data_IF_572265653139
#
_entry.id   IF_572265653139
#
_cell.length_a   1.000
_cell.length_b   1.000
_cell.length_c   1.000
_cell.angle_alpha   90.00
_cell.angle_beta   90.00
_cell.angle_gamma   90.00
#
_symmetry.space_group_name_H-M   'P 1'
#
loop_
_entity.id
_entity.type
_entity.pdbx_description
1 polymer ?
#
# COMPACT_ATOMS: atom_id res chain seq x y z
N UNK A 1 41.96 -1.71 22.43
CA UNK A 1 41.38 -0.25 22.51
C UNK A 1 41.16 -0.14 21.67
N UNK A 2 39.69 0.46 21.85
CA UNK A 2 38.77 1.92 21.16
C UNK A 2 39.52 2.63 19.78
N UNK A 3 38.27 2.85 19.03
CA UNK A 3 36.55 2.81 19.36
C UNK A 3 35.91 3.57 17.98
N UNK A 4 34.47 3.39 17.55
CA UNK A 4 33.71 4.18 17.72
C UNK A 4 34.39 4.65 16.05
N UNK A 5 33.55 5.09 15.15
CA UNK A 5 32.25 5.70 14.60
C UNK A 5 31.08 5.09 13.97
N UNK A 6 30.43 4.61 13.76
CA UNK A 6 29.11 4.48 13.46
C UNK A 6 28.30 5.40 13.19
N UNK A 7 29.02 6.59 12.10
CA UNK A 7 28.64 8.13 11.77
C UNK A 7 28.51 8.62 10.74
N UNK A 8 28.11 7.35 9.40
CA UNK A 8 27.80 7.97 8.13
C UNK A 8 26.59 7.01 7.55
N UNK A 9 26.10 6.00 8.79
CA UNK A 9 24.56 5.54 8.06
C UNK A 9 23.25 6.39 8.81
N UNK A 10 24.02 7.35 10.09
CA UNK A 10 23.10 8.15 11.07
C UNK A 10 22.84 9.42 9.93
N UNK A 11 23.94 10.20 9.52
CA UNK A 11 23.73 11.32 8.99
C UNK A 11 22.79 11.28 7.42
N UNK A 12 22.07 10.20 6.77
CA UNK A 12 21.84 10.16 5.61
C UNK A 12 20.12 9.79 6.68
N UNK A 13 19.77 9.41 7.75
CA UNK A 13 18.33 9.02 8.20
C UNK A 13 18.51 10.27 8.82
N UNK A 14 19.06 11.01 9.18
CA UNK A 14 18.70 12.16 9.65
C UNK A 14 18.32 13.44 9.10
N UNK A 15 18.63 13.67 7.23
CA UNK A 15 18.08 14.43 6.61
C UNK A 15 17.02 13.80 6.07
N UNK A 16 16.69 12.71 6.00
CA UNK A 16 15.55 12.08 5.61
C UNK A 16 14.33 12.40 6.19
N UNK A 17 14.69 12.24 7.66
CA UNK A 17 13.91 12.53 9.13
C UNK A 17 13.48 14.02 9.16
N UNK A 18 14.34 14.96 9.10
CA UNK A 18 13.98 16.64 9.06
C UNK A 18 13.24 17.17 7.81
N UNK A 19 13.07 16.66 7.00
CA UNK A 19 12.16 16.96 5.58
C UNK A 19 10.83 16.41 6.18
N UNK A 20 11.19 15.18 6.78
CA UNK A 20 9.26 14.95 6.63
C UNK A 20 8.58 15.54 7.87
N UNK A 21 9.30 16.02 9.39
CA UNK A 21 8.91 17.26 10.11
C UNK A 21 8.59 18.47 9.79
N UNK A 22 8.74 19.21 8.68
CA UNK A 22 8.71 20.73 8.37
C UNK A 22 7.56 20.55 7.56
N UNK A 23 7.35 19.46 7.00
CA UNK A 23 6.33 19.30 6.19
C UNK A 23 4.58 19.29 6.46
N UNK A 24 4.90 18.90 7.84
CA UNK A 24 3.29 18.19 8.72
C UNK A 24 3.13 19.40 9.65
N UNK A 25 4.17 20.45 9.99
CA UNK A 25 3.94 21.78 10.79
C UNK A 25 3.41 22.87 9.42
N UNK A 26 3.91 22.46 8.50
CA UNK A 26 3.15 23.85 7.16
C UNK A 26 1.72 23.49 6.86
N UNK A 27 0.83 21.94 7.40
CA UNK A 27 -0.22 21.59 6.65
C UNK A 27 0.35 21.32 5.13
N UNK A 28 1.25 21.05 4.50
CA UNK A 28 1.73 20.57 3.52
C UNK A 28 2.03 18.99 3.43
N UNK A 29 1.14 17.91 2.93
CA UNK A 29 1.10 16.79 2.97
C UNK A 29 1.99 16.61 1.75
N UNK A 30 3.58 16.00 1.79
CA UNK A 30 4.69 15.71 0.91
C UNK A 30 4.17 15.36 0.07
N UNK A 31 3.87 16.17 -1.13
CA UNK A 31 3.61 15.01 -2.49
C UNK A 31 5.12 14.49 -2.93
N UNK A 32 5.00 13.07 -2.56
CA UNK A 32 5.45 11.76 -2.73
C UNK A 32 5.30 11.93 -4.41
N UNK A 33 5.98 11.24 -5.21
CA UNK A 33 5.72 11.14 -6.71
C UNK A 33 4.36 10.41 -6.56
N UNK A 34 3.58 11.52 -7.41
CA UNK A 34 2.31 11.05 -7.63
C UNK A 34 1.17 12.24 -7.31
N UNK A 35 1.13 13.60 -7.40
CA UNK A 35 0.05 14.98 -7.81
C UNK A 35 -0.94 14.02 -8.35
N UNK A 36 -1.55 13.29 -7.68
CA UNK A 36 -3.19 12.56 -8.18
C UNK A 36 -3.18 10.73 -7.86
N UNK A 37 -2.26 10.44 -7.23
CA UNK A 37 -2.60 9.01 -6.45
C UNK A 37 -3.60 9.30 -5.47
N UNK A 38 -4.87 8.33 -6.05
CA UNK A 38 -5.97 8.24 -4.55
C UNK A 38 -5.53 6.79 -3.89
N UNK A 39 -5.63 6.91 -2.35
CA UNK A 39 -5.41 6.37 -2.04
C UNK A 39 -6.69 5.37 -1.63
N UNK A 40 -6.79 3.50 -1.68
CA UNK A 40 -7.47 3.00 -1.56
C UNK A 40 -7.71 2.08 -0.69
N UNK A 41 -8.59 1.40 -0.32
CA UNK A 41 -8.51 0.08 0.83
C UNK A 41 -9.32 -0.90 0.28
N UNK A 42 -8.06 -1.74 0.29
CA UNK A 42 -8.55 -3.45 -0.54
C UNK A 42 -8.84 -4.44 0.87
N UNK A 43 -9.68 -4.92 0.83
CA UNK A 43 -9.66 -5.79 2.46
C UNK A 43 -10.27 -7.14 1.53
N UNK A 44 -9.37 -8.52 1.62
CA UNK A 44 -9.14 -9.83 0.61
C UNK A 44 -9.61 -10.41 1.80
N UNK A 45 -10.53 -11.52 1.66
CA UNK A 45 -10.99 -12.74 2.42
C UNK A 45 -11.40 -13.72 1.91
N UNK A 46 -11.57 -15.61 2.09
CA UNK A 46 -10.00 -15.88 3.12
C UNK A 46 -8.74 -15.36 2.43
N UNK A 47 -7.98 -15.20 3.07
CA UNK A 47 -6.17 -15.19 3.16
C UNK A 47 -5.98 -15.98 4.14
N UNK A 48 -5.30 -17.34 3.75
CA UNK A 48 -4.49 -18.44 4.75
C UNK A 48 -3.07 -17.71 5.43
N UNK A 49 -2.22 -17.08 4.56
CA UNK A 49 -1.27 -17.14 5.70
C UNK A 49 -0.73 -15.51 5.08
N UNK A 50 0.25 -14.59 5.84
CA UNK A 50 0.64 -13.29 5.82
C UNK A 50 1.65 -13.67 4.46
N UNK A 51 2.26 -14.66 3.75
CA UNK A 51 2.91 -14.73 2.84
C UNK A 51 1.82 -14.02 1.60
N UNK A 52 0.41 -14.67 1.24
CA UNK A 52 -0.09 -14.51 0.47
C UNK A 52 -0.92 -13.13 0.37
N UNK A 53 -0.99 -12.63 1.95
CA UNK A 53 -1.26 -10.93 1.61
C UNK A 53 -0.10 -10.10 0.60
N UNK A 54 1.27 -10.47 1.15
CA UNK A 54 2.06 -9.77 0.55
C UNK A 54 1.90 -9.95 -1.03
N UNK A 55 1.64 -11.37 -1.64
CA UNK A 55 1.41 -11.68 -2.92
C UNK A 55 0.55 -10.94 -3.15
N UNK A 56 -0.85 -10.28 -2.83
CA UNK A 56 -2.36 -10.17 -3.25
C UNK A 56 -1.57 -8.39 -3.41
N UNK A 57 -0.30 -7.80 -2.61
CA UNK A 57 0.54 -6.43 -2.74
C UNK A 57 0.86 -6.71 -3.65
N UNK A 58 1.89 -7.38 -4.04
CA UNK A 58 2.36 -7.41 -5.47
C UNK A 58 1.43 -7.56 -6.76
N UNK A 59 0.13 -8.71 -6.17
CA UNK A 59 -0.93 -8.52 -7.68
C UNK A 59 -1.54 -7.23 -8.07
N UNK A 60 -1.17 -6.53 -7.48
CA UNK A 60 -1.84 -4.92 -7.24
C UNK A 60 -1.06 -4.22 -7.55
N UNK A 61 0.17 -4.00 -7.55
CA UNK A 61 1.16 -3.26 -7.97
C UNK A 61 0.81 -4.17 -9.69
N UNK A 62 0.99 -5.27 -9.89
CA UNK A 62 1.47 -5.91 -11.33
C UNK A 62 -0.14 -5.72 -12.01
N UNK A 63 -1.01 -4.99 -11.29
CA UNK A 63 -2.45 -4.16 -11.68
C UNK A 63 -2.18 -3.03 -12.42
N UNK A 64 -1.16 -2.51 -12.12
CA UNK A 64 -0.88 -0.90 -12.27
C UNK A 64 -1.06 -0.35 -10.94
N UNK A 65 -0.94 -0.45 -9.60
CA UNK A 65 -0.98 0.49 -8.49
C UNK A 65 0.42 0.93 -8.21
N UNK A 66 0.64 1.96 -8.41
CA UNK A 66 1.72 3.01 -7.83
C UNK A 66 2.33 2.67 -6.64
N UNK A 67 1.76 2.14 -5.91
CA UNK A 67 2.27 2.05 -4.35
C UNK A 67 0.76 0.67 -3.71
N UNK A 68 1.27 -0.80 -3.55
CA UNK A 68 0.34 -1.49 -2.53
C UNK A 68 0.90 -1.72 -1.24
N UNK A 69 0.89 -1.92 -0.15
CA UNK A 69 1.10 -2.13 1.13
C UNK A 69 0.18 -2.71 2.24
N UNK A 70 0.59 -4.10 2.70
CA UNK A 70 -0.65 -4.80 3.62
C UNK A 70 -0.79 -4.00 4.99
N UNK A 71 -1.80 -3.44 5.15
CA UNK A 71 -2.08 -2.85 6.55
C UNK A 71 -2.16 -3.21 7.60
N UNK A 72 -2.60 -4.72 7.42
CA UNK A 72 -3.39 -5.35 8.33
C UNK A 72 -3.61 -7.10 8.00
N UNK A 73 -3.23 -7.96 8.67
CA UNK A 73 -3.38 -9.55 8.40
C UNK A 73 -4.01 -10.04 9.75
N UNK A 74 -5.77 -10.32 10.04
CA UNK A 74 -6.01 -10.66 11.14
C UNK A 74 -7.55 -11.50 10.92
N UNK A 75 -7.59 -12.30 11.43
CA UNK A 75 -8.70 -13.61 11.17
C UNK A 75 -8.59 -14.14 9.81
N UNK A 76 -8.14 -14.15 8.77
CA UNK A 76 -8.32 -14.84 7.66
C UNK A 76 -8.47 -13.74 6.83
N UNK A 77 -8.62 -11.98 7.00
CA UNK A 77 -8.32 -11.55 6.10
C UNK A 77 -7.16 -10.62 5.73
N UNK A 78 -6.92 -9.75 4.75
CA UNK A 78 -5.64 -9.01 4.30
C UNK A 78 -6.17 -7.83 4.09
N UNK A 79 -5.58 -6.39 4.49
CA UNK A 79 -6.24 -4.93 4.38
C UNK A 79 -5.24 -4.97 3.85
N UNK A 80 -5.08 -3.98 2.40
CA UNK A 80 -4.06 -3.25 1.97
C UNK A 80 -4.54 -2.13 1.48
N UNK A 81 -3.69 -1.23 1.61
CA UNK A 81 -3.77 -0.06 1.14
C UNK A 81 -3.03 0.42 -0.76
N UNK A 82 -3.51 0.59 -1.22
CA UNK A 82 -2.76 1.06 -2.59
C UNK A 82 -3.44 2.27 -3.19
N UNK A 83 -2.48 2.88 -3.83
CA UNK A 83 -2.30 3.87 -4.34
C UNK A 83 -2.77 4.10 -6.12
N UNK A 84 -3.53 4.59 -6.41
CA UNK A 84 -3.98 4.11 -7.50
C UNK A 84 -4.09 5.85 -8.66
N UNK A 85 -3.65 6.17 -9.81
CA UNK A 85 -3.81 7.29 -10.49
C UNK A 85 -5.19 7.54 -11.37
N UNK A 86 -5.90 6.68 -11.29
CA UNK A 86 -6.80 6.58 -12.15
C UNK A 86 -8.38 6.15 -10.94
N UNK A 87 -9.51 6.17 -11.33
CA UNK A 87 -10.98 5.57 -10.90
C UNK A 87 -10.59 4.13 -10.72
N UNK A 88 -11.26 4.13 -9.14
CA UNK A 88 -10.90 2.40 -8.40
C UNK A 88 -11.12 1.57 -9.18
N UNK A 89 -12.33 1.55 -9.76
CA UNK A 89 -13.37 0.43 -10.33
C UNK A 89 -12.72 0.38 -11.95
N UNK A 90 -11.97 1.07 -12.70
CA UNK A 90 -10.66 0.65 -13.36
C UNK A 90 -9.72 -0.35 -12.80
N UNK A 91 -9.10 -0.23 -11.66
CA UNK A 91 -7.99 -0.85 -10.95
C UNK A 91 -8.71 -2.12 -10.76
N UNK A 92 -10.01 -2.31 -9.94
CA UNK A 92 -10.42 -3.81 -9.76
C UNK A 92 -10.86 -4.32 -10.96
N UNK A 93 -11.02 -4.00 -12.44
CA UNK A 93 -11.25 -4.53 -13.52
C UNK A 93 -9.90 -5.34 -13.70
N UNK A 94 -9.12 -4.30 -13.69
CA UNK A 94 -7.64 -4.91 -13.96
C UNK A 94 -6.82 -5.68 -13.20
N UNK A 95 -7.58 -6.18 -11.96
CA UNK A 95 -6.80 -6.94 -10.13
C UNK A 95 -7.43 -7.95 -10.99
N UNK A 96 -9.40 -7.80 -11.18
CA UNK A 96 -9.89 -9.27 -11.20
C UNK A 96 -9.60 -10.01 -12.85
N UNK A 97 -9.21 -9.62 -14.08
CA UNK A 97 -8.35 -9.76 -15.30
C UNK A 97 -7.36 -10.66 -14.61
N UNK A 98 -6.67 -10.36 -13.71
CA UNK A 98 -5.10 -10.84 -13.52
C UNK A 98 -5.45 -12.08 -12.28
N UNK A 99 -6.36 -11.61 -11.74
CA UNK A 99 -6.72 -12.35 -10.23
C UNK A 99 -8.08 -13.34 -10.62
N UNK A 100 -8.21 -13.80 -11.27
CA UNK A 100 -10.06 -14.77 -11.25
C UNK A 100 -10.18 -15.26 -10.00
N UNK A 101 -9.22 -15.83 -9.44
CA UNK A 101 -9.52 -16.26 -8.00
C UNK A 101 -10.03 -15.02 -6.73
N UNK A 102 -10.18 -14.41 -7.18
CA UNK A 102 -10.95 -12.65 -6.62
C UNK A 102 -12.26 -12.40 -7.34
N UNK A 103 -13.05 -12.31 -6.18
CA UNK A 103 -14.58 -11.61 -6.82
C UNK A 103 -15.00 -10.18 -6.20
N UNK A 104 -15.55 -9.50 -6.71
CA UNK A 104 -15.92 -8.03 -5.97
C UNK A 104 -17.08 -8.74 -5.38
N UNK A 105 -17.51 -8.33 -3.81
CA UNK A 105 -18.19 -8.53 -2.78
C UNK A 105 -19.12 -7.17 -2.21
N UNK A 106 -18.07 -6.23 -2.30
CA UNK A 106 -18.50 -4.59 -1.64
C UNK A 106 -17.90 -3.80 -1.78
N UNK A 107 -18.16 -2.32 -2.80
CA UNK A 107 -17.34 -1.55 -2.52
C UNK A 107 -17.91 -0.14 -2.10
N UNK A 108 -17.38 0.40 -0.90
CA UNK A 108 -17.86 1.20 -0.04
C UNK A 108 -16.75 2.73 -0.34
N UNK A 109 -17.11 3.35 -1.13
CA UNK A 109 -16.12 4.87 -0.91
C UNK A 109 -15.24 4.48 -1.69
N UNK A 110 -14.06 4.31 -0.99
CA UNK A 110 -12.77 4.38 -1.34
C UNK A 110 -12.37 2.89 -0.74
N UNK A 111 -13.21 2.14 -0.01
CA UNK A 111 -13.03 0.73 0.31
C UNK A 111 -13.31 -0.65 -0.78
N UNK A 112 -12.73 -1.32 -0.72
CA UNK A 112 -13.67 -2.29 -1.49
C UNK A 112 -13.15 -4.03 -0.67
N UNK A 113 -13.97 -4.72 -0.52
CA UNK A 113 -14.11 -5.67 -0.21
C UNK A 113 -14.28 -6.94 -1.23
N UNK A 114 -13.01 -7.50 -1.52
CA UNK A 114 -13.09 -8.74 -1.93
C UNK A 114 -13.05 -10.26 -2.09
N UNK A 115 -13.94 -10.82 -2.17
CA UNK A 115 -14.14 -12.40 -1.81
C UNK A 115 -13.09 -13.31 -2.43
N UNK A 116 -12.11 -14.54 -2.07
CA UNK A 116 -10.89 -15.36 -2.86
C UNK A 116 -12.14 -16.21 -3.01
N UNK A 117 -12.36 -17.12 -4.28
CA UNK A 117 -13.25 -18.59 -4.67
C UNK A 117 -12.12 -19.54 -4.07
#
# INVERSE_FOLDING_TARGET
EIGYTSDEAAQKAAESAARLVSAVLLGQTPAGPGAGAVKYTLTVSPVRFFAEAHGLAESCRDAGASEAVVLRFSGGKAELEISYGGPFRQFLSLLLQKRSDLSEETVEGNSVQLSKN
#
